data_IF_819119894718
#
_entry.id   IF_819119894718
#
_cell.length_a   1.000
_cell.length_b   1.000
_cell.length_c   1.000
_cell.angle_alpha   90.00
_cell.angle_beta   90.00
_cell.angle_gamma   90.00
#
_symmetry.space_group_name_H-M   'P 1'
#
loop_
_entity.id
_entity.type
_entity.pdbx_description
1 polymer ?
#
# COMPACT_ATOMS: atom_id res chain seq x y z
N UNK A 1 -24.65 0.84 0.92
CA UNK A 1 -23.13 0.12 0.63
C UNK A 1 -22.78 -0.30 1.77
N UNK A 2 -22.35 -1.20 2.47
CA UNK A 2 -21.84 -1.44 3.65
C UNK A 2 -20.59 -2.50 3.36
N UNK A 3 -19.70 -2.54 2.35
CA UNK A 3 -18.87 -3.21 2.55
C UNK A 3 -17.97 -3.21 4.01
N UNK A 4 -18.21 -4.38 4.78
CA UNK A 4 -17.46 -4.21 6.39
C UNK A 4 -15.95 -4.21 6.07
N UNK A 5 -15.49 -3.40 6.71
CA UNK A 5 -14.08 -2.99 7.00
C UNK A 5 -13.28 -4.64 6.80
N UNK A 6 -13.52 -5.78 7.34
CA UNK A 6 -12.81 -6.74 7.37
C UNK A 6 -12.10 -7.21 5.47
N UNK A 7 -13.61 -6.64 4.52
CA UNK A 7 -13.30 -7.13 3.24
C UNK A 7 -12.09 -6.26 2.36
N UNK A 8 -12.10 -5.14 3.13
CA UNK A 8 -11.11 -3.90 2.35
C UNK A 8 -9.65 -3.86 2.94
N UNK A 9 -9.70 -4.52 3.82
CA UNK A 9 -8.63 -5.07 4.74
C UNK A 9 -8.02 -6.60 3.99
N UNK A 10 -8.44 -7.22 4.12
CA UNK A 10 -8.30 -8.59 2.98
C UNK A 10 -8.11 -8.46 1.63
N UNK A 11 -8.76 -7.52 0.77
CA UNK A 11 -8.17 -6.85 -0.27
C UNK A 11 -6.70 -6.54 -0.09
N UNK A 12 -6.25 -5.95 0.79
CA UNK A 12 -5.25 -4.89 0.80
C UNK A 12 -3.80 -6.04 1.33
N UNK A 13 -4.55 -6.88 2.15
CA UNK A 13 -3.36 -8.01 2.39
C UNK A 13 -3.32 -9.02 1.23
N UNK A 14 -3.76 -9.29 0.22
CA UNK A 14 -3.94 -10.09 -0.97
C UNK A 14 -3.00 -8.74 -1.72
N UNK A 15 -3.27 -7.62 -2.15
CA UNK A 15 -2.38 -6.94 -2.89
C UNK A 15 -0.82 -7.11 -2.41
N UNK A 16 -0.75 -6.85 -0.90
CA UNK A 16 0.52 -6.99 -0.50
C UNK A 16 1.20 -8.23 -0.64
N UNK A 17 0.21 -9.34 -0.13
CA UNK A 17 1.09 -10.44 -0.57
C UNK A 17 1.67 -11.09 -2.46
N UNK A 18 0.49 -10.66 -3.11
CA UNK A 18 0.98 -9.87 -4.68
C UNK A 18 2.29 -9.58 -4.56
N UNK A 19 2.16 -8.10 -4.00
CA UNK A 19 4.01 -7.46 -3.92
C UNK A 19 5.03 -7.93 -3.77
N UNK A 20 4.69 -9.42 -2.63
CA UNK A 20 5.64 -9.84 -1.68
C UNK A 20 6.13 -10.87 -2.39
N UNK A 21 5.39 -11.63 -3.58
CA UNK A 21 5.71 -12.94 -4.67
C UNK A 21 6.50 -11.96 -5.70
N UNK A 22 6.37 -10.96 -6.06
CA UNK A 22 7.04 -10.02 -6.96
C UNK A 22 8.68 -9.97 -6.77
N UNK A 23 8.60 -9.30 -5.38
CA UNK A 23 9.53 -9.09 -4.58
C UNK A 23 10.66 -10.19 -4.49
N UNK A 24 9.83 -11.38 -3.83
CA UNK A 24 10.26 -12.40 -4.00
C UNK A 24 11.17 -13.00 -5.51
N UNK A 25 10.18 -13.23 -6.61
CA UNK A 25 11.17 -13.61 -7.81
C UNK A 25 12.35 -12.17 -8.44
N UNK A 26 11.94 -11.40 -7.99
CA UNK A 26 13.29 -10.19 -7.88
C UNK A 26 14.33 -10.68 -7.38
N UNK A 27 14.46 -11.05 -6.01
CA UNK A 27 15.42 -11.81 -5.34
C UNK A 27 15.96 -13.08 -6.08
N UNK A 28 15.09 -13.93 -6.17
CA UNK A 28 15.48 -15.43 -6.75
C UNK A 28 16.37 -14.47 -8.16
N UNK A 29 15.68 -14.11 -8.93
CA UNK A 29 16.18 -13.69 -10.43
C UNK A 29 17.56 -12.75 -10.27
N UNK A 30 17.86 -12.27 -8.84
CA UNK A 30 19.31 -11.90 -8.47
C UNK A 30 20.24 -12.79 -7.95
N UNK A 31 19.56 -13.69 -7.27
CA UNK A 31 20.79 -14.98 -6.68
C UNK A 31 21.03 -15.43 -7.38
N UNK A 32 20.34 -15.74 -8.68
CA UNK A 32 20.45 -17.03 -10.02
C UNK A 32 21.29 -15.86 -11.26
N UNK A 33 22.43 -14.86 -10.80
CA UNK A 33 22.93 -14.09 -11.87
C UNK A 33 22.18 -13.33 -12.63
N UNK A 34 21.18 -13.28 -12.28
CA UNK A 34 20.04 -12.48 -13.57
C UNK A 34 20.47 -11.01 -13.91
N UNK A 35 20.47 -10.61 -15.12
CA UNK A 35 20.92 -9.36 -15.55
C UNK A 35 20.24 -8.14 -15.05
N UNK A 36 20.74 -6.72 -15.39
CA UNK A 36 19.60 -5.41 -15.18
C UNK A 36 18.62 -5.56 -16.09
N UNK A 37 18.75 -5.69 -17.47
CA UNK A 37 17.43 -6.05 -18.17
C UNK A 37 16.62 -6.46 -18.06
N UNK A 38 16.37 -7.86 -17.37
CA UNK A 38 15.43 -9.10 -16.60
C UNK A 38 14.98 -8.67 -15.25
N UNK A 39 16.21 -7.91 -14.26
CA UNK A 39 15.84 -7.40 -12.74
C UNK A 39 14.96 -6.38 -12.90
N UNK A 40 15.80 -5.35 -13.26
CA UNK A 40 14.50 -4.08 -13.41
C UNK A 40 13.21 -4.12 -13.63
N UNK A 41 12.91 -4.62 -14.71
CA UNK A 41 11.50 -4.52 -15.21
C UNK A 41 10.63 -5.02 -14.03
N UNK A 42 11.23 -6.14 -13.50
CA UNK A 42 10.10 -6.96 -12.55
C UNK A 42 9.99 -5.71 -11.13
N UNK A 43 11.28 -5.16 -10.42
CA UNK A 43 11.96 -4.71 -9.65
C UNK A 43 10.40 -3.43 -9.68
N UNK A 44 10.04 -2.86 -10.92
CA UNK A 44 9.14 -2.04 -11.08
C UNK A 44 7.67 -2.58 -11.27
N UNK A 45 7.47 -3.68 -11.52
CA UNK A 45 6.53 -4.34 -11.11
C UNK A 45 6.49 -4.32 -9.72
N UNK A 46 6.87 -5.27 -9.16
CA UNK A 46 7.28 -5.00 -7.53
C UNK A 46 6.67 -3.92 -7.02
N UNK A 47 7.51 -2.53 -7.18
CA UNK A 47 7.03 -0.94 -7.06
C UNK A 47 5.73 -0.46 -7.47
N UNK A 48 5.85 -1.11 -8.43
CA UNK A 48 3.64 -0.27 -8.73
C UNK A 48 3.25 -0.99 -7.65
N UNK A 49 3.19 -2.20 -7.78
CA UNK A 49 2.01 -3.19 -6.68
C UNK A 49 2.38 -2.92 -5.81
N UNK A 50 3.37 -2.34 -5.07
CA UNK A 50 3.62 -1.68 -3.71
C UNK A 50 2.73 -0.43 -3.48
N UNK A 51 3.09 0.44 -4.27
CA UNK A 51 2.43 1.89 -4.10
C UNK A 51 0.92 1.84 -4.37
N UNK A 52 0.50 0.71 -5.63
CA UNK A 52 -1.19 0.28 -5.46
C UNK A 52 -1.50 -0.06 -3.80
N UNK A 53 -0.90 -0.69 -3.22
CA UNK A 53 -1.38 -1.23 -2.18
C UNK A 53 -1.26 -0.14 -0.95
N UNK A 54 -0.28 0.47 -1.03
CA UNK A 54 -0.04 1.90 -0.26
C UNK A 54 -1.20 2.67 -0.49
N UNK A 55 -1.56 3.15 -1.59
CA UNK A 55 -2.51 3.98 -1.79
C UNK A 55 -3.92 3.54 -1.54
N UNK A 56 -4.31 2.02 -1.45
CA UNK A 56 -5.45 1.66 -1.06
C UNK A 56 -5.27 2.02 0.74
N UNK A 57 -4.60 1.88 1.22
CA UNK A 57 -4.09 1.59 2.84
C UNK A 57 -4.86 3.14 3.20
N UNK A 58 -3.99 4.17 2.40
CA UNK A 58 -4.04 5.39 2.89
C UNK A 58 -5.43 5.93 2.93
N UNK A 59 -5.75 6.04 1.27
CA UNK A 59 -7.34 6.18 0.77
C UNK A 59 -8.73 5.24 1.40
N UNK A 60 -8.15 4.20 2.86
CA UNK A 60 -9.30 3.72 3.37
C UNK A 60 -9.07 4.57 4.55
N UNK A 61 -8.06 5.26 5.24
CA UNK A 61 -7.96 5.98 6.06
C UNK A 61 -8.62 7.47 5.75
N UNK A 62 -8.53 7.81 4.75
CA UNK A 62 -8.95 8.98 4.17
C UNK A 62 -10.22 9.17 4.53
N UNK A 63 -11.23 7.79 3.81
CA UNK A 63 -12.54 7.51 4.16
C UNK A 63 -13.37 7.37 5.48
N UNK A 64 -12.50 7.04 6.05
CA UNK A 64 -13.25 6.95 7.77
C UNK A 64 -12.97 8.56 8.19
N UNK A 65 -11.46 9.20 8.18
CA UNK A 65 -11.45 10.42 8.20
C UNK A 65 -12.89 11.36 7.51
N UNK A 66 -13.11 11.65 6.87
CA UNK A 66 -14.32 12.36 5.90
C UNK A 66 -15.34 11.68 6.63
N UNK A 67 -15.52 10.71 6.86
CA UNK A 67 -16.74 10.13 7.81
C UNK A 67 -17.15 10.94 8.94
N UNK A 68 -16.34 11.15 9.40
CA UNK A 68 -16.32 12.13 10.90
C UNK A 68 -15.03 12.62 11.06
N UNK A 69 -15.05 14.32 10.60
CA UNK A 69 -14.19 15.12 10.72
C UNK A 69 -13.67 15.85 12.17
N UNK A 70 -14.74 15.66 13.07
CA UNK A 70 -15.02 15.81 14.24
C UNK A 70 -14.09 15.02 15.26
N UNK A 71 -14.26 13.42 14.81
CA UNK A 71 -13.16 12.43 15.23
C UNK A 71 -12.11 12.24 14.83
N UNK A 72 -11.62 12.74 13.44
CA UNK A 72 -10.52 12.40 12.78
C UNK A 72 -9.63 13.16 14.01
N UNK A 73 -8.84 12.27 13.91
CA UNK A 73 -7.03 13.13 15.56
C UNK A 73 -7.74 12.74 16.50
N UNK A 74 -8.76 12.81 17.14
CA UNK A 74 -9.40 12.49 18.62
C UNK A 74 -9.62 11.08 18.64
N UNK A 75 -8.60 10.33 18.96
CA UNK A 75 -8.26 9.08 18.97
C UNK A 75 -6.59 8.70 19.11
N UNK A 76 -6.27 7.57 19.86
CA UNK A 76 -5.31 7.42 19.92
C UNK A 76 -4.23 6.50 18.39
N UNK A 77 -5.00 6.37 17.66
CA UNK A 77 -5.07 6.25 16.34
C UNK A 77 -5.69 7.20 15.02
N UNK A 78 -6.05 7.86 15.31
CA UNK A 78 -6.70 9.18 14.75
C UNK A 78 -5.33 9.85 14.24
N UNK A 79 -5.54 9.71 12.25
CA UNK A 79 -5.00 10.24 11.61
C UNK A 79 -5.59 11.67 11.26
N UNK A 80 -5.01 12.84 11.16
CA UNK A 80 -4.89 14.05 10.98
C UNK A 80 -4.77 14.26 9.82
N UNK A 81 -5.51 15.36 8.71
CA UNK A 81 -5.77 15.70 7.45
C UNK A 81 -3.88 15.48 7.04
N UNK A 82 -3.14 16.11 7.50
CA UNK A 82 -1.81 16.32 7.63
C UNK A 82 -0.81 15.39 7.52
N UNK A 83 -1.56 14.24 8.65
CA UNK A 83 -0.66 13.10 9.04
C UNK A 83 -0.77 12.44 7.64
N UNK A 84 -1.98 12.21 7.12
CA UNK A 84 -2.79 11.67 5.98
C UNK A 84 -1.80 12.09 4.43
N UNK A 85 -1.71 13.34 4.73
CA UNK A 85 -1.00 13.74 3.17
C UNK A 85 0.19 13.13 3.30
N UNK A 86 1.01 13.59 4.19
CA UNK A 86 2.05 13.01 4.52
C UNK A 86 2.44 12.30 4.52
N UNK A 87 1.62 11.04 4.81
CA UNK A 87 1.87 9.38 4.24
C UNK A 87 1.58 9.16 2.76
N UNK A 88 0.47 10.29 2.34
CA UNK A 88 0.69 10.02 0.48
C UNK A 88 1.68 10.55 -0.05
N UNK A 89 2.68 11.72 0.17
CA UNK A 89 3.43 11.84 -0.40
C UNK A 89 4.49 11.08 -0.20
N UNK A 90 4.85 10.23 0.79
CA UNK A 90 5.72 9.11 0.58
C UNK A 90 5.88 8.02 0.03
N UNK A 91 4.54 8.05 -1.16
CA UNK A 91 4.52 6.16 -1.57
C UNK A 91 4.72 7.08 -3.02
N UNK A 92 4.69 7.89 -3.31
CA UNK A 92 5.57 7.89 -4.98
C UNK A 92 7.36 8.08 -4.48
#
# INVERSE_FOLDING_TARGET
MTGTVPDQQRRIVNRLRRAGGQLNAVIVALEDGGTCRTVVPQLAAATSALHRAGLAIVSSAMTDCLADPEAAGRGPDGLTTDELERLFLKLT
#
